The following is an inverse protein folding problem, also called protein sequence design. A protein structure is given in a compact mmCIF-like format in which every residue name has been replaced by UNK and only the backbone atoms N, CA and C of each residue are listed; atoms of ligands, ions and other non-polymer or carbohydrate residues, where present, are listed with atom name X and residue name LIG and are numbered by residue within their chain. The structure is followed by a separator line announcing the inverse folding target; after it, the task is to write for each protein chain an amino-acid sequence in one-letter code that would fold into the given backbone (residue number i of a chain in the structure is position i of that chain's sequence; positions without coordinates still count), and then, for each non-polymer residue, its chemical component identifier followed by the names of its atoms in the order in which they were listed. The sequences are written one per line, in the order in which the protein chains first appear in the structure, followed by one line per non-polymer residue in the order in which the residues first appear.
data_IF_866489123118
#
_entry.id   IF_866489123118
#
_cell.length_a   1.000
_cell.length_b   1.000
_cell.length_c   1.000
_cell.angle_alpha   90.00
_cell.angle_beta   90.00
_cell.angle_gamma   90.00
#
_symmetry.space_group_name_H-M   'P 1'
#
loop_
_entity.id
_entity.type
_entity.pdbx_description
1 polymer ?
#
# COMPACT_ATOMS: atom_id res chain seq x y z
N UNK A 1 -9.08 4.62 13.89
CA UNK A 1 -8.89 3.91 12.95
C UNK A 1 -7.85 3.16 14.05
N UNK A 2 -8.01 1.26 13.44
CA UNK A 2 -6.90 0.71 14.79
C UNK A 2 -5.59 0.14 14.05
N UNK A 3 -4.34 0.30 14.71
CA UNK A 3 -3.38 -0.38 14.14
C UNK A 3 -3.10 -1.81 14.02
N UNK A 4 -2.78 -2.73 13.11
CA UNK A 4 -2.31 -3.85 13.11
C UNK A 4 -1.62 -4.34 13.99
N UNK A 5 -1.59 -5.77 15.17
CA UNK A 5 -0.53 -6.58 15.30
C UNK A 5 0.25 -7.12 14.51
N UNK A 6 1.26 -8.13 14.65
CA UNK A 6 1.85 -9.03 14.28
C UNK A 6 0.68 -10.31 14.08
N UNK A 7 0.11 -10.51 14.45
CA UNK A 7 -0.82 -11.35 14.70
C UNK A 7 -1.74 -11.09 13.72
N UNK A 8 -2.53 -10.00 14.07
CA UNK A 8 -3.53 -9.41 12.95
C UNK A 8 -2.89 -9.26 11.67
N UNK A 9 -1.68 -9.04 11.91
CA UNK A 9 -1.05 -8.69 10.13
C UNK A 9 -0.79 -10.33 9.02
N UNK A 10 -0.67 -11.44 9.58
CA UNK A 10 -0.72 -12.82 9.43
C UNK A 10 -2.29 -12.73 8.72
N UNK A 11 -3.29 -12.67 9.71
CA UNK A 11 -4.75 -13.17 8.80
C UNK A 11 -4.97 -11.67 7.90
N UNK A 12 -4.42 -10.60 7.88
CA UNK A 12 -4.50 -9.90 6.89
C UNK A 12 -4.27 -9.91 5.93
N UNK A 13 -2.74 -10.70 6.04
CA UNK A 13 -2.40 -11.34 4.56
C UNK A 13 -3.28 -12.39 4.02
N UNK A 14 -3.53 -13.04 4.72
CA UNK A 14 -4.99 -14.34 4.43
C UNK A 14 -5.74 -13.51 3.57
N UNK A 15 -6.95 -12.93 4.31
CA UNK A 15 -7.87 -11.91 4.04
C UNK A 15 -7.83 -11.09 3.02
N UNK A 16 -6.62 -10.57 2.38
CA UNK A 16 -6.46 -9.67 1.70
C UNK A 16 -6.01 -10.43 0.55
N UNK A 17 -5.19 -11.81 0.56
CA UNK A 17 -5.45 -12.79 -1.34
C UNK A 17 -6.99 -12.88 -1.54
N UNK A 18 -7.87 -13.17 -0.93
CA UNK A 18 -9.19 -13.10 -1.33
C UNK A 18 -9.48 -12.12 -1.98
N UNK A 19 -9.46 -11.19 -1.90
CA UNK A 19 -9.68 -10.24 -2.62
C UNK A 19 -8.71 -9.08 -3.94
N UNK A 20 -8.52 -10.27 -4.05
CA UNK A 20 -7.15 -9.75 -5.74
C UNK A 20 -8.21 -9.79 -6.66
N UNK A 21 -7.80 -8.89 -7.75
CA UNK A 21 -6.82 -7.72 -7.54
C UNK A 21 -6.82 -6.73 -7.36
N UNK A 22 -7.52 -6.44 -6.21
CA UNK A 22 -8.27 -5.33 -6.06
C UNK A 22 -7.10 -5.03 -4.36
N UNK A 23 -7.05 -5.72 -4.09
CA UNK A 23 -6.21 -5.66 -2.27
C UNK A 23 -4.62 -5.95 -3.14
N UNK A 24 -3.82 -6.27 -3.98
CA UNK A 24 -2.72 -7.11 -4.33
C UNK A 24 -1.87 -6.23 -4.01
N UNK A 25 -1.59 -4.82 -3.92
CA UNK A 25 -0.94 -3.38 -3.53
C UNK A 25 -0.92 -3.64 -2.04
N UNK A 26 -1.48 -3.52 -1.29
CA UNK A 26 -1.62 -3.59 0.17
C UNK A 26 -1.48 -4.71 0.63
N UNK A 27 -1.90 -5.86 -0.08
CA UNK A 27 -1.55 -7.20 0.59
C UNK A 27 0.51 -7.36 0.13
N UNK A 28 0.91 -6.72 -0.99
CA UNK A 28 2.31 -6.67 -1.29
C UNK A 28 3.22 -6.44 0.15
N UNK A 29 2.89 -4.94 0.66
CA UNK A 29 3.12 -4.23 1.40
C UNK A 29 3.37 -5.69 2.70
N UNK A 30 1.80 -5.77 3.34
CA UNK A 30 1.97 -6.86 4.18
C UNK A 30 2.52 -8.50 4.39
N UNK A 31 2.32 -8.79 3.30
CA UNK A 31 3.42 -9.68 2.92
C UNK A 31 4.89 -9.73 3.26
N UNK A 32 5.21 -8.44 3.03
CA UNK A 32 6.87 -8.33 3.38
C UNK A 32 6.81 -7.92 4.66
N UNK A 33 5.94 -7.14 5.45
CA UNK A 33 6.00 -7.12 6.92
C UNK A 33 5.94 -8.42 7.89
N UNK A 34 5.52 -9.46 6.94
CA UNK A 34 5.18 -10.83 7.70
C UNK A 34 6.50 -11.24 7.40
N UNK A 35 7.84 -11.37 6.39
CA UNK A 35 8.79 -12.17 6.63
C UNK A 35 9.93 -11.48 6.94
N UNK A 36 9.89 -10.18 6.60
CA UNK A 36 11.01 -9.43 7.15
C UNK A 36 10.92 -7.91 8.46
N UNK A 37 11.25 -8.08 9.08
CA UNK A 37 11.34 -7.06 10.52
C UNK A 37 11.81 -5.87 8.94
N UNK A 38 10.43 -5.42 8.50
CA UNK A 38 10.67 -3.39 8.39
C UNK A 38 9.89 -3.14 9.14
N UNK A 39 11.00 -1.90 10.16
CA UNK A 39 10.67 -1.16 10.90
C UNK A 39 9.92 -0.22 11.10
N UNK A 40 9.11 0.22 10.06
CA UNK A 40 9.11 1.28 9.34
C UNK A 40 7.52 1.68 8.86
N UNK A 41 6.66 0.76 8.84
CA UNK A 41 5.15 1.05 8.69
C UNK A 41 4.48 0.27 9.61
N UNK A 42 3.07 1.57 9.62
CA UNK A 42 1.45 0.83 10.60
C UNK A 42 0.72 0.50 9.57
N UNK A 43 0.47 -0.39 9.62
CA UNK A 43 -0.88 -0.75 9.11
C UNK A 43 -2.11 -0.54 9.66
N UNK A 44 -3.27 0.10 9.34
CA UNK A 44 -4.30 0.67 9.93
C UNK A 44 -5.89 0.62 9.57
N UNK A 45 -6.49 0.06 9.94
CA UNK A 45 -7.59 -0.36 9.33
C UNK A 45 -9.09 0.54 10.39
N UNK A 46 -10.48 0.42 9.57
CA UNK A 46 -11.35 1.00 10.04
C UNK A 46 -11.84 0.54 11.40
N UNK A 47 -11.94 -0.81 11.21
CA UNK A 47 -12.41 -2.23 12.28
C UNK A 47 -11.55 -3.79 11.46
N UNK A 48 -11.53 -4.27 12.67
CA UNK A 48 -10.75 -5.21 12.27
C UNK A 48 -11.80 -6.93 13.01
N UNK A 49 -11.92 -7.73 12.58
CA UNK A 49 -11.43 -8.13 10.86
C UNK A 49 -12.32 -7.97 9.72
N UNK A 50 -13.49 -7.15 9.82
CA UNK A 50 -14.16 -7.22 8.84
C UNK A 50 -14.00 -5.51 8.55
N UNK A 51 -12.72 -5.47 8.56
CA UNK A 51 -12.27 -3.82 7.47
C UNK A 51 -13.10 -3.53 6.23
N UNK A 52 -13.23 -2.14 6.16
CA UNK A 52 -13.31 -1.53 4.85
C UNK A 52 -12.42 -0.87 4.20
N UNK A 53 -11.53 -0.54 4.82
CA UNK A 53 -10.74 0.64 4.43
C UNK A 53 -9.21 -0.07 5.52
N UNK A 54 -8.24 -0.02 4.65
CA UNK A 54 -7.01 -0.39 5.23
C UNK A 54 -6.07 0.49 4.36
N UNK A 55 -4.78 1.04 5.24
CA UNK A 55 -3.98 2.04 4.75
C UNK A 55 -2.67 1.84 5.29
N UNK A 56 -1.75 1.50 4.73
CA UNK A 56 -0.61 1.76 4.98
C UNK A 56 0.12 2.56 5.18
N UNK A 57 1.01 3.40 6.09
CA UNK A 57 1.77 4.79 6.28
C UNK A 57 3.06 4.17 7.02
N UNK A 58 4.41 5.12 6.77
CA UNK A 58 5.18 5.57 7.49
C UNK A 58 5.37 5.37 8.90
N UNK A 59 5.94 4.83 9.75
CA UNK A 59 5.98 5.04 10.97
C UNK A 59 6.45 6.23 11.72
N UNK A 60 7.74 6.41 10.88
CA UNK A 60 8.95 7.72 10.98
C UNK A 60 8.76 8.36 9.26
N UNK A 61 8.40 9.91 9.62
CA UNK A 61 9.22 10.83 8.49
C UNK A 61 10.88 10.95 9.14
N UNK A 62 11.62 9.88 8.64
CA UNK A 62 13.10 10.83 8.78
C UNK A 62 13.32 11.62 7.99
N UNK A 63 13.69 12.77 8.87
CA UNK A 63 14.94 13.42 7.84
C UNK A 63 15.31 12.83 6.83
N UNK A 64 15.09 13.40 5.13
CA UNK A 64 15.86 12.43 4.30
C UNK A 64 15.46 11.25 3.74
N UNK A 65 14.03 11.11 4.11
CA UNK A 65 13.36 9.95 3.41
C UNK A 65 12.83 10.77 2.17
N UNK A 66 13.15 10.87 1.08
CA UNK A 66 12.34 11.74 0.71
C UNK A 66 10.68 10.96 -0.49
N UNK A 67 10.95 9.53 -0.25
CA UNK A 67 9.67 9.14 -0.61
C UNK A 67 8.65 8.37 0.44
N UNK A 68 7.31 9.18 0.73
CA UNK A 68 6.90 8.62 1.56
C UNK A 68 5.42 7.70 1.02
N UNK A 69 5.52 6.62 0.95
CA UNK A 69 4.58 5.96 0.32
C UNK A 69 3.58 5.31 1.21
N UNK A 70 2.48 6.12 0.81
CA UNK A 70 0.80 5.77 1.46
C UNK A 70 0.14 4.50 0.15
N UNK A 71 -0.10 3.38 1.01
CA UNK A 71 -0.61 2.81 0.47
C UNK A 71 -2.11 2.36 0.95
N UNK A 72 -3.40 2.26 -0.03
CA UNK A 72 -4.65 2.25 0.62
C UNK A 72 -5.57 1.51 -0.27
N UNK A 73 -6.28 0.25 0.52
CA UNK A 73 -7.42 -0.64 -0.13
C UNK A 73 -8.65 -0.20 0.72
N UNK A 74 -9.53 -0.29 -0.03
CA UNK A 74 -11.05 0.15 0.13
C UNK A 74 -12.33 -0.71 -0.45
N UNK A 75 -13.10 -0.91 -0.17
CA UNK A 75 -14.43 -1.65 -0.37
C UNK A 75 -15.65 -0.28 -0.20
N UNK A 76 -15.06 0.88 0.45
CA UNK A 76 -16.41 1.90 0.75
C UNK A 76 -15.80 3.07 0.68
N UNK A 77 -16.12 3.47 -0.52
CA UNK A 77 -15.26 5.07 -1.14
C UNK A 77 -16.07 6.35 -0.04
N UNK A 78 -17.20 6.27 0.78
CA UNK A 78 -17.46 7.20 1.49
C UNK A 78 -16.55 7.05 2.47
N UNK A 79 -17.07 5.92 3.22
CA UNK A 79 -15.78 5.73 4.44
C UNK A 79 -14.44 6.22 4.31
N UNK A 80 -13.89 5.95 3.10
CA UNK A 80 -12.71 6.68 3.38
C UNK A 80 -12.53 8.10 2.94
N UNK A 81 -13.65 8.14 2.12
CA UNK A 81 -13.62 10.07 2.45
C UNK A 81 -13.74 10.49 3.41
N UNK A 82 -14.26 9.87 4.35
CA UNK A 82 -14.36 10.44 6.02
C UNK A 82 -13.28 10.10 6.50
N UNK A 83 -12.61 9.42 6.52
CA UNK A 83 -11.53 9.18 7.10
C UNK A 83 -10.53 10.04 6.48
N UNK A 84 -9.56 10.30 5.31
CA UNK A 84 -9.38 11.02 5.16
C UNK A 84 -9.38 12.42 5.11
N UNK A 85 -10.56 13.20 5.28
CA UNK A 85 -10.94 14.17 6.13
C UNK A 85 -11.05 14.41 7.56
N UNK A 86 -11.28 13.60 8.37
CA UNK A 86 -11.13 13.36 9.86
C UNK A 86 -9.99 13.39 10.40
N UNK A 87 -9.05 12.41 9.62
CA UNK A 87 -8.07 12.10 10.55
C UNK A 87 -6.74 12.98 9.77
N UNK A 88 -5.68 12.99 10.42
CA UNK A 88 -4.50 13.17 10.38
C UNK A 88 -3.27 12.27 9.62
N UNK A 89 -4.17 11.06 9.14
CA UNK A 89 -3.11 9.92 8.99
C UNK A 89 -2.10 10.35 7.45
N UNK A 90 -2.74 10.96 6.62
CA UNK A 90 -1.78 11.56 5.25
C UNK A 90 -1.60 13.24 5.96
N UNK A 91 -0.48 13.24 5.75
CA UNK A 91 0.44 15.14 5.94
C UNK A 91 0.29 15.23 4.82
N UNK A 92 -0.71 15.73 4.44
CA UNK A 92 -0.74 16.68 2.79
C UNK A 92 0.04 17.94 2.76
N UNK A 93 0.90 18.31 3.72
CA UNK A 93 1.89 19.25 3.50
C UNK A 93 3.15 18.87 3.22
N UNK A 94 3.50 17.62 3.50
CA UNK A 94 4.19 16.87 2.63
C UNK A 94 4.24 16.02 1.23
N UNK A 95 5.20 16.10 0.71
CA UNK A 95 5.47 15.22 -0.34
C UNK A 95 5.07 13.75 -0.27
N UNK A 96 4.36 12.96 -0.98
CA UNK A 96 4.14 11.37 -0.77
C UNK A 96 3.81 11.25 -1.96
N UNK A 97 3.47 10.20 -2.50
CA UNK A 97 3.24 9.18 -3.30
C UNK A 97 1.86 8.43 -2.85
N UNK A 98 0.64 8.34 -3.29
CA UNK A 98 -0.56 7.85 -3.19
C UNK A 98 -0.89 6.88 -3.96
N UNK A 99 -0.88 5.48 -3.53
CA UNK A 99 -1.05 4.06 -3.88
C UNK A 99 -2.43 3.88 -4.08
N UNK A 100 -3.56 3.66 -4.53
CA UNK A 100 -4.83 4.12 -4.28
C UNK A 100 -5.60 3.30 -6.02
N UNK A 101 -6.98 2.45 -5.86
CA UNK A 101 -7.60 2.33 -6.91
C UNK A 101 -7.86 3.26 -7.51
N UNK A 102 -7.90 3.20 -8.98
CA UNK A 102 -7.76 4.44 -9.94
C UNK A 102 -9.41 4.83 -9.53
N UNK A 103 -10.52 4.54 -9.28
CA UNK A 103 -11.76 4.83 -9.24
C UNK A 103 -11.95 6.15 -7.63
N UNK A 104 -10.84 5.98 -6.99
CA UNK A 104 -10.74 7.29 -6.62
C UNK A 104 -10.35 8.54 -6.77
N UNK A 105 -10.00 8.46 -8.12
CA UNK A 105 -8.50 9.96 -8.60
C UNK A 105 -9.48 11.08 -8.26
N UNK A 106 -10.42 11.33 -8.41
CA UNK A 106 -11.27 12.57 -8.17
C UNK A 106 -11.46 12.82 -7.00
N UNK A 107 -11.71 12.01 -6.24
CA UNK A 107 -11.93 12.39 -4.55
C UNK A 107 -10.99 12.48 -3.72
N UNK A 108 -9.62 12.18 -4.37
CA UNK A 108 -8.56 12.45 -3.60
C UNK A 108 -8.24 13.40 -4.42
N UNK A 109 -7.90 14.43 -5.24
CA UNK A 109 -8.08 15.00 -6.03
C UNK A 109 -8.76 16.68 -5.43
N UNK A 110 -9.86 16.08 -5.04
CA UNK A 110 -10.77 16.81 -4.16
C UNK A 110 -10.32 17.18 -2.72
N UNK A 111 -10.08 15.87 -1.85
CA UNK A 111 -9.41 16.09 -0.84
C UNK A 111 -8.28 17.12 -0.72
N UNK A 112 -7.32 16.25 -1.41
CA UNK A 112 -5.90 17.39 -1.07
C UNK A 112 -6.06 18.55 -1.71
N UNK A 113 -6.86 19.05 -2.72
CA UNK A 113 -7.11 20.47 -2.60
C UNK A 113 -7.78 21.30 -1.39
N UNK A 114 -8.90 20.35 -0.71
CA UNK A 114 -9.35 20.65 0.50
C UNK A 114 -8.67 21.11 1.42
N UNK A 115 -6.82 20.24 1.57
CA UNK A 115 -6.43 20.54 2.42
C UNK A 115 -4.78 21.38 2.07
N UNK A 116 -5.09 21.99 0.77
CA UNK A 116 -4.45 22.93 0.29
C UNK A 116 -3.04 22.65 -0.18
N UNK A 117 -3.09 21.13 -0.64
CA UNK A 117 -2.31 20.38 -1.28
C UNK A 117 -2.26 20.49 -2.62
N UNK A 118 -1.84 20.52 -3.57
CA UNK A 118 -1.74 19.88 -5.31
C UNK A 118 -1.70 18.40 -5.35
N UNK A 119 -1.43 17.76 -6.44
CA UNK A 119 -1.20 16.27 -6.96
C UNK A 119 -1.24 16.72 -8.46
N UNK A 120 -0.25 15.73 -8.95
CA UNK A 120 0.05 15.13 -10.35
C UNK A 120 -0.33 13.40 -10.16
N UNK A 121 -1.10 12.63 -11.46
CA UNK A 121 -0.89 11.36 -11.54
C UNK A 121 0.12 10.77 -12.21
N UNK A 122 1.12 10.30 -11.38
CA UNK A 122 2.41 9.94 -11.68
C UNK A 122 1.99 8.99 -12.62
N UNK A 123 1.40 7.23 -12.28
CA UNK A 123 1.29 6.28 -13.10
C UNK A 123 0.40 5.62 -13.24
N UNK A 124 -0.40 5.00 -14.21
CA UNK A 124 -1.36 3.72 -13.92
C UNK A 124 -0.95 2.50 -13.82
N UNK A 125 -0.54 1.60 -12.88
CA UNK A 125 -0.48 0.70 -12.62
C UNK A 125 -1.69 -0.55 -12.69
N UNK A 126 -1.39 -1.30 -13.82
CA UNK A 126 -2.34 -2.38 -13.77
C UNK A 126 -1.96 -3.40 -13.21
N UNK A 127 -2.62 -4.35 -12.42
CA UNK A 127 -2.18 -5.14 -11.53
C UNK A 127 -2.93 -6.48 -12.12
N UNK A 128 -1.57 -7.76 -12.34
CA UNK A 128 -2.16 -8.79 -12.91
C UNK A 128 -2.17 -10.07 -12.12
N UNK A 129 -3.45 -10.97 -12.54
CA UNK A 129 -2.87 -12.43 -11.26
C UNK A 129 -3.28 -13.40 -12.56
N UNK A 130 -2.11 -14.41 -12.85
CA UNK A 130 -2.24 -15.34 -13.46
C UNK A 130 -3.17 -16.72 -12.77
N UNK A 131 -4.17 -16.86 -13.17
CA UNK A 131 -5.31 -17.95 -12.33
C UNK A 131 -4.72 -19.06 -12.08
N UNK A 132 -4.24 -20.02 -13.39
CA UNK A 132 -3.58 -21.09 -13.46
C UNK A 132 -2.06 -20.74 -13.61
N UNK A 133 -0.99 -21.16 -13.09
CA UNK A 133 0.14 -20.83 -12.56
C UNK A 133 0.87 -22.15 -13.46
N UNK A 134 0.26 -23.22 -13.93
CA UNK A 134 1.11 -24.31 -14.05
C UNK A 134 1.02 -24.95 -15.07
N UNK A 135 0.78 -23.92 -15.95
CA UNK A 135 1.92 -23.86 -17.45
C UNK A 135 3.09 -22.80 -17.16
N UNK A 136 3.42 -22.54 -16.23
CA UNK A 136 4.89 -21.56 -16.04
C UNK A 136 5.52 -22.56 -15.98
N UNK A 137 6.88 -22.14 -17.07
CA UNK A 137 8.36 -22.65 -16.56
C UNK A 137 8.47 -23.20 -15.18
N UNK A 138 9.16 -24.25 -14.86
CA UNK A 138 9.84 -24.73 -13.42
C UNK A 138 10.67 -23.37 -13.12
N UNK A 139 10.51 -22.69 -12.35
CA UNK A 139 11.83 -21.88 -11.64
C UNK A 139 13.07 -23.10 -11.33
N UNK A 140 14.15 -22.21 -12.02
CA UNK A 140 15.08 -22.48 -11.25
C UNK A 140 15.86 -22.25 -10.10
N UNK A 141 16.12 -22.84 -8.93
CA UNK A 141 15.92 -22.57 -7.25
C UNK A 141 16.52 -20.76 -7.33
N UNK A 142 17.74 -20.19 -8.03
CA UNK A 142 18.02 -18.67 -7.75
C UNK A 142 17.01 -17.88 -8.13
N UNK A 143 15.78 -17.92 -8.49
CA UNK A 143 15.19 -17.33 -8.62
C UNK A 143 14.13 -16.96 -7.52
N UNK A 144 14.11 -17.92 -6.36
CA UNK A 144 12.78 -17.86 -5.23
C UNK A 144 14.16 -16.69 -4.14
N UNK A 145 15.47 -16.79 -4.34
CA UNK A 145 15.99 -15.60 -3.49
C UNK A 145 16.02 -14.25 -3.99
N UNK A 146 15.74 -13.96 -5.36
CA UNK A 146 15.45 -12.45 -6.01
C UNK A 146 14.37 -12.47 -5.71
N UNK A 147 13.05 -12.95 -5.58
CA UNK A 147 11.35 -12.47 -5.65
C UNK A 147 11.53 -11.44 -3.72
N UNK A 148 12.66 -12.50 -3.00
CA UNK A 148 12.83 -12.11 -1.60
C UNK A 148 13.35 -10.84 -1.33
N UNK A 149 14.36 -10.85 -2.30
CA UNK A 149 15.02 -8.53 -2.36
C UNK A 149 14.07 -7.94 -2.62
N UNK A 150 13.20 -8.30 -3.78
CA UNK A 150 12.66 -8.06 -4.97
C UNK A 150 11.92 -6.49 -4.46
N UNK A 151 12.35 -5.34 -3.43
CA UNK A 151 12.11 -4.24 -3.25
C UNK A 151 13.16 -3.25 -4.48
N UNK A 152 12.35 -2.68 -5.49
CA UNK A 152 12.70 -1.86 -6.61
C UNK A 152 13.38 -0.93 -6.25
N UNK A 153 15.10 -1.01 -6.11
CA UNK A 153 15.92 -0.17 -5.81
C UNK A 153 16.23 0.56 -7.18
N UNK A 154 15.81 1.61 -7.99
CA UNK A 154 15.99 2.34 -8.40
C UNK A 154 17.29 2.84 -8.17
N UNK A 155 18.79 2.06 -8.87
CA UNK A 155 19.50 3.04 -8.56
C UNK A 155 20.08 4.03 -9.23
N UNK A 156 20.03 5.20 -8.86
CA UNK A 156 20.73 6.39 -9.97
C UNK A 156 22.15 5.96 -10.22
N UNK A 157 21.79 6.61 -11.83
CA UNK A 157 23.23 6.34 -12.21
C UNK A 157 24.20 7.43 -11.46
N UNK A 158 25.35 6.49 -11.37
CA UNK A 158 26.59 7.16 -11.00
C UNK A 158 27.01 8.09 -12.09
N UNK A 159 27.85 9.38 -11.87
CA UNK A 159 28.90 9.78 -12.52
C UNK A 159 30.00 10.16 -11.57
#
# INVERSE_FOLDING_TARGET
MEILDEEQLKMAETLLSDLFPQSLQVYGYIFQMNRVKSDHMDVLVDRWPDFRVILIRPLREKEGDFFKDVSVYSKDGDKLKKILLETEIVNWQNYLCLGIDLCYEEMITSIAATRGATGNKLAVCHMLRLQDPSHLPQTDSFLHDIMLAGGMYMRKPQQ
#
